data_IF_223749504625
#
_entry.id   IF_223749504625
#
_cell.length_a   1.000
_cell.length_b   1.000
_cell.length_c   1.000
_cell.angle_alpha   90.00
_cell.angle_beta   90.00
_cell.angle_gamma   90.00
#
_symmetry.space_group_name_H-M   'P 1'
#
loop_
_entity.id
_entity.type
_entity.pdbx_description
1 polymer ?
#
# COMPACT_ATOMS: atom_id res chain seq x y z
N UNK A 1 16.09 -16.11 16.95
CA UNK A 1 16.25 -17.52 16.24
C UNK A 1 17.12 -17.96 14.85
N UNK A 2 17.01 -16.80 13.80
CA UNK A 2 18.07 -16.86 12.57
C UNK A 2 19.62 -16.45 12.74
N UNK A 3 19.63 -15.87 13.53
CA UNK A 3 20.92 -15.46 13.73
C UNK A 3 21.47 -16.89 14.65
N UNK A 4 21.15 -17.63 15.59
CA UNK A 4 21.73 -18.98 15.99
C UNK A 4 21.64 -19.77 14.93
N UNK A 5 21.22 -20.12 14.20
CA UNK A 5 20.46 -20.86 13.21
C UNK A 5 22.18 -20.67 11.96
N UNK A 6 22.49 -19.25 11.55
CA UNK A 6 23.74 -19.28 10.50
C UNK A 6 24.94 -19.37 11.44
N UNK A 7 24.85 -19.03 13.04
CA UNK A 7 25.87 -19.36 13.87
C UNK A 7 25.68 -21.10 14.01
N UNK A 8 24.88 -21.99 13.82
CA UNK A 8 25.12 -23.35 14.21
C UNK A 8 25.49 -23.94 13.10
N UNK A 9 25.13 -23.41 11.98
CA UNK A 9 25.86 -23.95 11.01
C UNK A 9 27.51 -23.75 10.41
N UNK A 10 27.33 -22.62 11.00
CA UNK A 10 28.90 -22.28 10.78
C UNK A 10 29.87 -23.20 12.09
N UNK A 11 29.32 -23.41 13.36
CA UNK A 11 29.44 -24.37 14.18
C UNK A 11 29.79 -25.87 13.31
N UNK A 12 28.68 -26.26 12.93
CA UNK A 12 29.00 -27.64 12.26
C UNK A 12 30.25 -27.61 11.10
N UNK A 13 30.34 -26.30 10.23
CA UNK A 13 31.21 -26.40 8.91
C UNK A 13 32.88 -26.76 9.92
N UNK A 14 32.84 -26.06 10.56
CA UNK A 14 34.47 -25.81 11.92
C UNK A 14 34.21 -27.58 12.39
N UNK A 15 33.49 -28.20 13.03
CA UNK A 15 33.39 -29.88 13.30
C UNK A 15 33.75 -30.59 12.00
N UNK A 16 33.06 -30.07 10.80
CA UNK A 16 33.74 -30.79 9.88
C UNK A 16 35.21 -30.91 9.24
N UNK A 17 35.59 -30.28 9.56
CA UNK A 17 37.18 -29.75 9.39
C UNK A 17 38.08 -30.59 9.39
N UNK A 18 38.48 -31.45 10.47
CA UNK A 18 39.02 -32.29 11.25
C UNK A 18 38.85 -33.45 10.54
N UNK A 19 37.53 -33.79 10.01
CA UNK A 19 37.11 -34.86 9.13
C UNK A 19 37.60 -35.01 7.30
N UNK A 20 37.50 -34.17 7.05
CA UNK A 20 38.18 -33.48 5.33
C UNK A 20 39.57 -33.30 5.29
N UNK A 21 40.16 -32.14 6.05
CA UNK A 21 41.36 -32.58 6.16
C UNK A 21 42.93 -33.91 6.78
N UNK A 22 42.24 -34.61 7.30
CA UNK A 22 42.76 -35.52 7.91
C UNK A 22 44.03 -34.88 8.59
N UNK A 23 43.82 -33.95 9.13
CA UNK A 23 44.93 -33.10 10.36
C UNK A 23 45.05 -33.69 11.54
N UNK A 24 46.01 -34.00 12.41
CA UNK A 24 46.32 -33.55 13.76
C UNK A 24 45.51 -32.71 14.11
N UNK A 25 44.43 -32.41 14.41
CA UNK A 25 44.05 -31.21 15.11
C UNK A 25 43.58 -31.12 16.93
N UNK A 26 43.94 -30.52 17.51
CA UNK A 26 44.18 -30.25 18.88
C UNK A 26 42.15 -31.11 19.43
N UNK A 27 42.47 -31.86 20.54
CA UNK A 27 40.99 -31.53 21.10
C UNK A 27 40.16 -31.06 21.39
N UNK A 28 40.63 -29.85 21.76
CA UNK A 28 39.78 -28.70 21.88
C UNK A 28 39.25 -27.96 20.69
N UNK A 29 39.28 -28.45 19.38
CA UNK A 29 38.06 -28.11 18.52
C UNK A 29 36.75 -28.60 18.06
N UNK A 30 37.06 -29.88 19.15
CA UNK A 30 35.38 -30.45 19.22
C UNK A 30 34.94 -29.48 20.12
N UNK A 31 35.26 -29.07 21.07
CA UNK A 31 34.80 -29.02 22.03
C UNK A 31 34.30 -27.42 22.40
N UNK A 32 35.03 -26.55 21.46
CA UNK A 32 35.01 -25.60 21.33
C UNK A 32 33.76 -24.57 20.48
N UNK A 33 33.56 -25.01 19.63
CA UNK A 33 32.30 -24.96 18.81
C UNK A 33 30.91 -25.11 19.70
N UNK A 34 30.51 -25.65 20.46
CA UNK A 34 29.90 -25.99 21.37
C UNK A 34 29.61 -25.24 22.54
N UNK A 35 31.24 -24.81 22.98
CA UNK A 35 30.98 -23.91 24.18
C UNK A 35 30.50 -21.98 23.63
N UNK A 36 31.48 -22.07 22.14
CA UNK A 36 30.67 -20.78 21.26
C UNK A 36 29.01 -20.84 21.06
N UNK A 37 28.42 -21.68 20.63
CA UNK A 37 26.99 -21.94 20.89
C UNK A 37 26.18 -21.92 22.00
N UNK A 38 27.08 -22.22 22.75
CA UNK A 38 26.14 -22.43 24.69
C UNK A 38 26.35 -20.28 24.63
N UNK A 39 27.81 -19.81 24.67
CA UNK A 39 27.89 -18.32 24.96
C UNK A 39 26.65 -17.37 24.08
N UNK A 40 26.55 -18.11 22.80
CA UNK A 40 25.37 -16.92 22.07
C UNK A 40 24.27 -17.17 22.79
N UNK A 41 23.99 -17.99 22.46
CA UNK A 41 22.42 -18.48 23.17
C UNK A 41 22.61 -17.78 24.49
N UNK A 42 23.36 -17.50 25.29
CA UNK A 42 23.30 -16.80 26.43
C UNK A 42 23.44 -15.15 26.33
N UNK A 43 24.29 -14.44 25.51
CA UNK A 43 24.38 -13.64 25.36
C UNK A 43 23.46 -13.32 24.06
N UNK A 44 23.13 -13.41 23.39
CA UNK A 44 21.62 -13.15 22.37
C UNK A 44 21.17 -11.98 22.99
N UNK A 45 20.40 -11.74 23.62
CA UNK A 45 19.68 -10.82 24.28
C UNK A 45 20.41 -9.49 25.06
N UNK A 46 21.84 -9.61 24.87
CA UNK A 46 22.24 -8.61 25.69
C UNK A 46 22.88 -7.33 25.07
N UNK A 47 23.43 -7.95 24.16
CA UNK A 47 24.46 -7.21 23.92
C UNK A 47 24.96 -7.48 22.66
N UNK A 48 24.42 -6.33 21.04
CA UNK A 48 25.06 -6.62 19.71
C UNK A 48 26.24 -6.58 19.58
N UNK A 49 27.11 -5.85 20.27
CA UNK A 49 28.49 -5.57 20.86
C UNK A 49 29.75 -6.99 21.20
N UNK A 50 28.30 -7.82 22.06
CA UNK A 50 29.62 -8.69 22.88
C UNK A 50 29.08 -10.01 21.49
N UNK A 51 27.79 -9.76 21.12
CA UNK A 51 27.88 -11.04 20.33
C UNK A 51 28.63 -11.07 19.14
N UNK A 52 29.16 -9.55 18.41
CA UNK A 52 30.05 -9.65 17.58
C UNK A 52 31.45 -9.87 18.04
N UNK A 53 32.13 -9.41 19.58
CA UNK A 53 32.98 -9.70 20.13
C UNK A 53 33.26 -11.50 20.26
N UNK A 54 32.25 -12.04 20.70
CA UNK A 54 32.26 -13.41 20.56
C UNK A 54 32.59 -14.15 19.29
N UNK A 55 31.95 -13.42 17.92
CA UNK A 55 32.27 -14.25 17.15
C UNK A 55 33.34 -13.91 16.62
N UNK A 56 34.03 -12.73 16.75
CA UNK A 56 35.78 -12.46 16.54
C UNK A 56 36.56 -13.72 17.08
N UNK A 57 36.52 -13.64 18.53
CA UNK A 57 37.40 -14.87 19.27
C UNK A 57 37.03 -16.08 18.87
N UNK A 58 35.61 -16.76 18.19
CA UNK A 58 35.58 -17.67 17.76
C UNK A 58 36.54 -18.19 16.81
N UNK A 59 36.20 -17.15 15.20
CA UNK A 59 37.09 -17.08 14.61
C UNK A 59 38.41 -17.25 14.96
N UNK A 60 39.19 -16.16 15.28
CA UNK A 60 40.15 -15.85 15.57
C UNK A 60 41.13 -17.42 16.19
N UNK A 61 40.46 -17.77 17.26
CA UNK A 61 41.09 -19.17 17.71
C UNK A 61 40.64 -20.46 16.73
N UNK A 62 39.92 -20.75 16.02
CA UNK A 62 39.74 -21.73 15.25
C UNK A 62 40.35 -21.51 13.94
N UNK A 63 40.60 -20.30 13.54
CA UNK A 63 41.96 -20.04 12.29
C UNK A 63 43.86 -20.58 13.29
N UNK A 64 43.34 -20.12 14.46
CA UNK A 64 45.02 -20.14 14.81
C UNK A 64 45.27 -21.58 15.19
N UNK A 65 44.02 -22.72 15.36
CA UNK A 65 44.21 -23.84 15.96
C UNK A 65 44.23 -25.34 14.08
N UNK A 66 43.58 -24.37 13.14
CA UNK A 66 43.50 -25.28 12.26
C UNK A 66 44.43 -24.92 11.16
N UNK A 67 45.26 -23.60 11.32
CA UNK A 67 45.67 -23.00 10.07
C UNK A 67 45.02 -23.05 8.91
N UNK A 68 43.75 -23.07 9.03
CA UNK A 68 43.05 -22.77 7.29
C UNK A 68 42.67 -20.92 7.46
N UNK A 69 42.99 -20.28 6.56
CA UNK A 69 42.86 -19.10 6.65
C UNK A 69 41.24 -18.78 5.00
N UNK A 70 40.87 -19.82 5.03
CA UNK A 70 39.44 -19.66 4.78
C UNK A 70 38.54 -19.47 5.55
N UNK A 71 38.21 -20.05 6.48
CA UNK A 71 37.69 -20.11 7.69
C UNK A 71 36.82 -18.47 7.94
N UNK A 72 38.10 -17.30 7.45
CA UNK A 72 37.57 -16.19 7.82
C UNK A 72 36.71 -15.70 6.90
N UNK A 73 35.96 -16.55 5.51
CA UNK A 73 35.35 -16.56 5.03
C UNK A 73 33.50 -16.63 5.54
N UNK A 74 33.72 -17.82 6.62
CA UNK A 74 32.50 -17.65 7.39
C UNK A 74 32.35 -16.72 8.08
N UNK A 75 32.78 -15.78 8.55
CA UNK A 75 32.35 -14.90 9.56
C UNK A 75 31.25 -13.84 8.61
N UNK A 76 31.62 -13.39 7.15
CA UNK A 76 30.92 -12.44 6.36
C UNK A 76 29.40 -13.21 6.23
N UNK A 77 29.02 -14.20 6.60
CA UNK A 77 27.50 -14.50 6.71
C UNK A 77 26.70 -14.06 7.94
N UNK A 78 27.49 -13.88 8.99
CA UNK A 78 26.56 -13.20 10.37
C UNK A 78 26.60 -11.34 10.01
N UNK A 79 26.48 -10.69 8.86
CA UNK A 79 26.83 -9.96 8.47
C UNK A 79 25.17 -9.15 8.67
N UNK A 80 24.08 -10.53 7.67
CA UNK A 80 23.35 -10.00 7.74
C UNK A 80 22.57 -9.72 9.36
N UNK A 81 23.07 -10.80 10.34
CA UNK A 81 22.45 -10.00 11.88
C UNK A 81 22.52 -8.61 12.58
N UNK A 82 23.61 -7.89 11.44
CA UNK A 82 24.22 -6.68 12.01
C UNK A 82 23.71 -5.43 10.96
N UNK A 83 23.69 -5.37 10.25
CA UNK A 83 22.75 -4.88 8.84
C UNK A 83 21.66 -3.40 8.93
N UNK A 84 21.02 -3.82 9.84
CA UNK A 84 19.84 -3.12 9.90
C UNK A 84 20.36 -1.74 10.98
N UNK A 85 21.20 -1.12 11.62
CA UNK A 85 21.72 -0.28 12.29
C UNK A 85 23.08 -0.03 11.38
N UNK A 86 23.61 1.21 11.67
CA UNK A 86 24.74 1.90 11.18
C UNK A 86 26.01 1.62 11.52
N UNK A 87 25.94 1.44 13.35
CA UNK A 87 26.60 1.47 14.16
C UNK A 87 27.47 0.43 14.41
N UNK A 88 26.50 -0.71 14.19
CA UNK A 88 26.64 -2.46 14.25
C UNK A 88 27.59 -2.58 13.17
N UNK A 89 27.02 -2.02 12.22
CA UNK A 89 27.67 -2.61 10.63
C UNK A 89 29.04 -1.83 10.27
N UNK A 90 29.20 -1.03 10.98
CA UNK A 90 30.50 -0.25 11.09
C UNK A 90 31.38 -1.24 12.29
N UNK A 91 31.06 -1.95 13.29
CA UNK A 91 31.50 -2.53 14.17
C UNK A 91 32.06 -3.81 13.38
N UNK A 92 30.83 -4.37 12.93
CA UNK A 92 30.92 -5.82 12.44
C UNK A 92 32.33 -5.43 11.51
N UNK A 93 32.35 -4.13 10.69
CA UNK A 93 33.24 -4.37 9.50
C UNK A 93 34.69 -4.72 9.49
N UNK A 94 34.51 -3.63 10.68
CA UNK A 94 36.11 -3.72 11.54
C UNK A 94 36.39 -4.99 12.51
N UNK A 95 35.33 -5.84 12.79
CA UNK A 95 35.84 -7.00 13.39
C UNK A 95 35.74 -8.38 11.95
N UNK A 96 35.24 -7.73 10.99
CA UNK A 96 35.78 -8.54 9.99
C UNK A 96 36.77 -8.35 8.91
N UNK A 97 37.78 -7.41 9.19
CA UNK A 97 38.60 -6.93 8.90
C UNK A 97 39.98 -7.66 9.96
N UNK A 98 39.55 -7.13 11.30
CA UNK A 98 40.46 -8.13 12.36
C UNK A 98 40.83 -9.76 12.12
N UNK A 99 39.36 -10.08 11.37
CA UNK A 99 39.41 -11.83 11.97
C UNK A 99 40.33 -12.20 10.10
N UNK A 100 40.08 -11.34 9.08
CA UNK A 100 40.88 -11.63 7.94
C UNK A 100 42.44 -11.12 8.00
N UNK A 101 42.35 -9.82 8.75
CA UNK A 101 44.11 -9.46 8.79
C UNK A 101 45.25 -10.89 9.70
N UNK A 102 44.03 -11.39 10.69
CA UNK A 102 44.61 -12.58 11.84
C UNK A 102 44.90 -13.87 10.81
N UNK A 103 43.90 -14.05 9.41
CA UNK A 103 43.80 -15.15 9.13
C UNK A 103 45.31 -14.86 8.01
N UNK A 104 45.36 -13.76 7.51
CA UNK A 104 46.64 -13.74 6.94
C UNK A 104 48.19 -13.72 7.85
N UNK A 105 47.81 -13.44 8.75
CA UNK A 105 49.44 -13.61 9.64
C UNK A 105 49.31 -15.11 10.29
N UNK A 106 48.41 -15.77 10.31
CA UNK A 106 48.43 -17.02 10.16
C UNK A 106 48.64 -17.91 9.28
N UNK A 107 48.66 -18.22 8.23
CA UNK A 107 49.00 -18.23 6.82
C UNK A 107 49.69 -18.21 6.09
N UNK A 108 50.73 -17.21 6.23
CA UNK A 108 52.19 -16.48 6.00
C UNK A 108 51.89 -16.34 3.81
N UNK A 109 50.71 -15.46 4.11
CA UNK A 109 50.00 -14.58 3.09
C UNK A 109 49.86 -15.31 1.67
N UNK A 110 49.74 -16.89 1.57
CA UNK A 110 49.64 -17.49 0.34
C UNK A 110 48.16 -17.82 0.03
N UNK A 111 47.29 -17.87 0.26
CA UNK A 111 45.72 -18.17 -0.30
C UNK A 111 44.78 -16.50 -0.30
N UNK A 112 45.80 -15.55 -0.40
CA UNK A 112 45.22 -13.81 -0.42
C UNK A 112 44.35 -13.91 -1.96
N UNK A 113 44.00 -14.22 -2.46
CA UNK A 113 43.41 -13.95 -3.63
C UNK A 113 41.64 -14.36 -3.74
N UNK A 114 41.67 -15.40 -3.01
CA UNK A 114 40.87 -15.96 -2.56
C UNK A 114 39.68 -14.82 -1.70
N UNK A 115 39.97 -14.75 -0.41
CA UNK A 115 39.76 -13.49 0.23
C UNK A 115 38.87 -12.07 -0.09
N UNK A 116 39.57 -11.97 -1.28
CA UNK A 116 39.35 -10.49 -1.76
C UNK A 116 38.10 -11.01 -3.45
N UNK A 117 38.00 -12.15 -3.40
CA UNK A 117 36.65 -12.19 -4.31
C UNK A 117 36.11 -12.39 -3.40
N UNK A 118 35.57 -13.70 -2.29
CA UNK A 118 34.26 -13.86 -1.49
C UNK A 118 34.15 -12.21 -0.55
N UNK A 119 34.82 -11.62 -0.04
CA UNK A 119 34.11 -10.40 0.43
C UNK A 119 33.42 -9.41 -0.56
N UNK A 120 33.73 -8.78 -1.08
CA UNK A 120 32.82 -8.39 -2.07
C UNK A 120 31.29 -8.88 -2.63
N UNK A 121 31.36 -10.12 -2.77
CA UNK A 121 30.28 -11.31 -2.90
C UNK A 121 29.47 -11.40 -2.09
N UNK A 122 30.32 -11.69 -1.00
CA UNK A 122 29.06 -11.98 0.65
C UNK A 122 28.79 -10.34 1.14
N UNK A 123 29.37 -9.50 0.73
CA UNK A 123 28.36 -8.27 1.22
C UNK A 123 27.64 -7.75 0.04
N UNK A 124 27.90 -7.83 -1.03
CA UNK A 124 26.84 -7.55 -2.22
C UNK A 124 25.08 -8.66 -2.02
N UNK A 125 25.81 -9.58 -1.89
CA UNK A 125 24.38 -10.67 -1.67
C UNK A 125 23.47 -10.34 -0.10
N UNK A 126 24.44 -9.73 0.92
CA UNK A 126 23.34 -9.34 2.11
C UNK A 126 22.83 -7.88 2.09
N UNK A 127 23.46 -7.16 0.98
CA UNK A 127 23.23 -5.53 0.75
C UNK A 127 21.74 -6.13 -0.24
N UNK A 128 21.69 -6.74 -1.22
CA UNK A 128 20.35 -6.91 -2.04
C UNK A 128 19.89 -8.25 -1.27
N UNK A 129 20.00 -9.02 -0.70
CA UNK A 129 18.81 -9.39 0.71
C UNK A 129 18.61 -8.12 1.57
N UNK A 130 18.94 -7.56 1.91
CA UNK A 130 18.61 -6.42 2.94
C UNK A 130 17.73 -5.49 2.11
N UNK A 131 17.89 -4.94 0.96
CA UNK A 131 17.28 -3.92 0.01
C UNK A 131 15.76 -4.83 -0.62
N UNK A 132 16.28 -6.08 -0.96
CA UNK A 132 14.61 -6.91 -1.31
C UNK A 132 14.03 -7.13 -0.13
N UNK A 133 13.72 -7.12 1.17
CA UNK A 133 13.66 -7.03 2.70
C UNK A 133 12.69 -5.86 2.96
N UNK A 134 13.46 -4.98 3.05
CA UNK A 134 12.56 -3.39 2.63
C UNK A 134 11.89 -3.07 1.45
N UNK A 135 12.43 -3.71 0.71
CA UNK A 135 11.55 -3.20 -0.50
C UNK A 135 9.80 -3.96 -0.29
N UNK A 136 9.97 -5.41 0.44
CA UNK A 136 8.84 -6.13 0.48
C UNK A 136 7.97 -5.31 1.33
N UNK A 137 8.78 -4.75 2.57
CA UNK A 137 7.99 -4.13 3.28
C UNK A 137 7.06 -2.72 2.97
N UNK A 138 7.59 -1.77 2.49
CA UNK A 138 7.48 -0.65 1.78
C UNK A 138 6.11 -1.13 0.66
N UNK A 139 6.21 -2.40 -0.13
CA UNK A 139 5.19 -2.66 -0.88
C UNK A 139 3.88 -3.39 -0.39
N UNK A 140 3.92 -3.89 1.15
CA UNK A 140 2.70 -4.57 1.53
C UNK A 140 2.04 -3.47 2.38
N UNK A 141 3.04 -2.22 2.80
CA UNK A 141 2.49 -1.40 3.38
C UNK A 141 1.63 -0.24 2.33
N UNK A 142 1.84 0.00 0.76
CA UNK A 142 1.37 0.38 0.31
C UNK A 142 0.30 -0.26 -0.12
N UNK A 143 0.14 -1.53 -0.48
CA UNK A 143 -1.06 -2.38 -0.69
C UNK A 143 -2.00 -2.29 0.55
N UNK A 144 -1.76 -2.23 1.75
CA UNK A 144 -2.71 -2.27 2.86
C UNK A 144 -3.41 -0.43 2.80
N UNK A 145 -2.35 0.67 2.04
CA UNK A 145 -2.71 1.95 2.16
C UNK A 145 -4.03 1.75 0.82
N UNK A 146 -3.78 1.08 -0.24
CA UNK A 146 -4.35 0.96 -1.79
C UNK A 146 -5.77 -0.15 -1.45
N UNK A 147 -5.92 -1.02 -0.46
CA UNK A 147 -6.91 -1.34 0.08
C UNK A 147 -7.47 -0.98 1.42
N UNK A 148 -7.42 -0.06 2.08
CA UNK A 148 -7.77 0.94 2.68
C UNK A 148 -8.47 2.17 2.21
N UNK A 149 -8.24 2.42 1.11
CA UNK A 149 -8.75 3.54 0.29
C UNK A 149 -9.79 3.03 -0.95
N UNK A 150 -9.37 1.58 -1.20
CA UNK A 150 -10.92 0.97 -2.15
C UNK A 150 -11.65 0.73 -0.84
N UNK A 151 -11.93 0.40 0.06
CA UNK A 151 -12.66 0.67 1.31
C UNK A 151 -13.60 1.68 1.55
N UNK A 152 -12.82 2.54 1.73
CA UNK A 152 -13.44 4.15 1.50
C UNK A 152 -14.15 4.51 0.77
N UNK A 153 -14.15 4.08 -0.84
CA UNK A 153 -14.50 4.39 -1.90
C UNK A 153 -16.00 3.02 -1.94
N UNK A 154 -15.68 1.95 -1.73
CA UNK A 154 -16.90 1.01 -1.48
C UNK A 154 -17.72 1.65 -0.64
N UNK A 155 -17.68 2.58 0.55
CA UNK A 155 -18.55 3.03 1.59
C UNK A 155 -19.31 4.10 1.01
N UNK A 156 -17.90 5.00 0.33
CA UNK A 156 -18.79 5.79 -0.31
C UNK A 156 -19.72 5.71 -1.70
N UNK A 157 -19.38 4.44 -2.05
CA UNK A 157 -20.25 3.99 -3.29
C UNK A 157 -21.61 3.49 -2.83
N UNK A 158 -21.89 3.28 -1.59
CA UNK A 158 -22.84 2.36 -0.69
C UNK A 158 -23.68 3.62 -0.46
N UNK A 159 -23.20 5.08 0.35
CA UNK A 159 -23.99 5.92 0.11
C UNK A 159 -24.42 6.70 -0.99
N UNK A 160 -24.08 6.83 -1.97
CA UNK A 160 -23.88 7.73 -3.20
C UNK A 160 -25.37 6.51 -3.81
N UNK A 161 -25.14 5.53 -4.01
CA UNK A 161 -26.30 4.14 -4.71
C UNK A 161 -26.83 3.38 -3.32
N UNK A 162 -28.00 3.62 -3.10
CA UNK A 162 -29.32 2.99 -4.30
C UNK A 162 -30.39 3.60 -3.74
N UNK A 163 -30.93 4.61 -2.82
CA UNK A 163 -31.90 4.57 -2.18
C UNK A 163 -33.09 5.62 -2.69
N UNK A 164 -32.51 6.56 -3.18
CA UNK A 164 -33.28 7.06 -4.27
C UNK A 164 -33.52 7.12 -6.15
N UNK A 165 -32.71 6.47 -6.29
CA UNK A 165 -32.26 6.19 -8.11
C UNK A 165 -33.25 4.82 -8.48
N UNK A 166 -33.96 3.86 -7.40
CA UNK A 166 -34.64 2.64 -7.46
C UNK A 166 -36.24 3.32 -7.05
N UNK A 167 -35.91 4.11 -6.73
CA UNK A 167 -37.92 5.29 -6.71
C UNK A 167 -37.77 5.32 -7.79
N UNK A 168 -36.93 6.40 -8.07
CA UNK A 168 -36.75 7.47 -9.40
C UNK A 168 -37.71 6.31 -10.66
N UNK A 169 -36.99 5.13 -11.00
CA UNK A 169 -37.06 4.11 -11.90
C UNK A 169 -38.52 3.97 -11.44
N UNK A 170 -39.37 3.46 -10.86
CA UNK A 170 -40.97 3.50 -10.58
C UNK A 170 -41.72 3.97 -10.71
N UNK A 171 -41.06 5.69 -11.11
CA UNK A 171 -41.96 6.52 -11.75
C UNK A 171 -42.69 6.84 -13.11
N UNK A 172 -44.10 6.15 -13.39
CA UNK A 172 -44.31 6.40 -14.76
C UNK A 172 -44.66 8.18 -15.20
N UNK A 173 -44.48 8.50 -16.06
CA UNK A 173 -44.12 9.93 -16.33
C UNK A 173 -45.47 10.15 -17.79
N UNK A 174 -46.60 9.33 -17.63
CA UNK A 174 -48.02 8.97 -18.09
C UNK A 174 -48.94 10.58 -17.56
N UNK A 175 -48.53 10.22 -16.28
CA UNK A 175 -49.27 11.15 -14.98
C UNK A 175 -48.67 12.10 -14.76
N UNK A 176 -48.40 13.34 -15.40
CA UNK A 176 -47.51 14.79 -15.58
C UNK A 176 -47.56 15.05 -14.30
N UNK A 177 -49.15 15.11 -13.66
CA UNK A 177 -49.31 16.28 -11.88
C UNK A 177 -48.94 14.71 -10.93
N UNK A 178 -49.02 13.57 -11.54
CA UNK A 178 -48.56 12.52 -10.45
C UNK A 178 -47.07 12.24 -10.08
N UNK A 179 -46.65 12.51 -11.74
CA UNK A 179 -45.18 12.13 -11.57
C UNK A 179 -44.40 13.26 -11.11
N UNK A 180 -44.91 14.79 -11.09
CA UNK A 180 -43.88 16.06 -10.29
C UNK A 180 -44.22 16.09 -8.92
N UNK A 181 -45.36 15.06 -8.34
CA UNK A 181 -45.44 15.41 -7.09
C UNK A 181 -44.52 14.43 -6.13
N UNK A 182 -44.15 13.24 -7.58
CA UNK A 182 -43.54 12.22 -6.78
C UNK A 182 -41.60 12.25 -6.57
N UNK A 183 -41.43 12.81 -7.74
CA UNK A 183 -40.13 13.74 -8.05
C UNK A 183 -39.70 15.28 -7.09
N UNK A 184 -40.66 15.91 -6.63
CA UNK A 184 -40.81 16.39 -5.51
C UNK A 184 -40.35 15.99 -4.27
N UNK A 185 -41.00 14.98 -4.10
CA UNK A 185 -40.89 13.91 -2.82
C UNK A 185 -39.52 13.35 -2.71
N UNK A 186 -38.99 12.72 -3.73
CA UNK A 186 -37.83 11.79 -3.73
C UNK A 186 -36.51 12.94 -3.82
N UNK A 187 -36.51 14.05 -4.88
CA UNK A 187 -35.24 14.67 -4.75
C UNK A 187 -35.25 15.67 -3.78
N UNK A 188 -36.31 16.09 -3.05
CA UNK A 188 -36.37 16.98 -1.66
C UNK A 188 -36.27 18.08 -1.97
N UNK A 189 -37.35 18.52 -3.42
CA UNK A 189 -36.90 19.97 -4.08
C UNK A 189 -37.98 21.10 -3.19
N UNK A 190 -37.41 21.97 -3.24
CA UNK A 190 -38.83 22.92 -2.44
C UNK A 190 -40.49 23.07 -3.20
N UNK A 191 -39.97 22.97 -4.55
CA UNK A 191 -41.15 22.93 -5.95
C UNK A 191 -40.43 22.10 -7.08
N UNK A 192 -41.69 21.53 -7.74
CA UNK A 192 -41.14 20.94 -9.39
C UNK A 192 -42.23 21.59 -9.90
N UNK A 193 -41.94 22.44 -11.50
CA UNK A 193 -43.17 22.48 -11.90
C UNK A 193 -42.31 21.73 -13.67
N UNK A 194 -44.00 21.57 -14.47
CA UNK A 194 -43.64 21.14 -15.82
C UNK A 194 -44.25 21.89 -16.68
N UNK A 195 -43.50 22.75 -17.69
CA UNK A 195 -43.72 22.90 -18.54
C UNK A 195 -44.74 22.32 -19.88
N UNK A 196 -45.91 21.89 -20.56
CA UNK A 196 -45.76 21.92 -21.73
C UNK A 196 -45.78 22.81 -22.72
N UNK A 197 -44.98 22.65 -23.92
CA UNK A 197 -44.26 23.30 -24.89
C UNK A 197 -45.67 23.49 -25.88
N UNK A 198 -46.24 21.68 -25.98
CA UNK A 198 -46.86 22.01 -26.69
C UNK A 198 -48.97 22.85 -26.79
N UNK A 199 -48.78 22.44 -25.08
CA UNK A 199 -50.40 22.84 -24.66
C UNK A 199 -49.80 24.01 -24.27
N UNK A 200 -49.13 24.56 -23.90
CA UNK A 200 -48.83 25.75 -23.50
C UNK A 200 -49.43 25.92 -21.72
N UNK A 201 -49.34 24.64 -21.47
CA UNK A 201 -49.83 24.50 -20.07
C UNK A 201 -48.42 24.23 -19.26
N UNK A 202 -48.72 24.78 -17.79
CA UNK A 202 -47.88 24.52 -16.72
C UNK A 202 -48.89 23.36 -15.71
N UNK A 203 -47.93 23.10 -15.12
CA UNK A 203 -48.51 21.59 -13.62
C UNK A 203 -47.49 22.37 -13.30
N UNK A 204 -47.55 22.48 -11.75
CA UNK A 204 -46.61 22.68 -10.24
C UNK A 204 -46.73 21.87 -9.21
N UNK A 205 -46.33 21.71 -8.00
CA UNK A 205 -45.90 21.02 -7.18
C UNK A 205 -46.57 22.21 -5.66
N UNK A 206 -46.25 23.57 -5.91
CA UNK A 206 -46.56 24.47 -5.01
C UNK A 206 -46.02 25.52 -5.58
N UNK A 207 -46.53 26.69 -5.37
CA UNK A 207 -46.44 28.15 -5.41
C UNK A 207 -46.71 28.13 -7.04
N UNK A 208 -47.03 29.13 -7.63
CA UNK A 208 -47.16 29.87 -9.20
C UNK A 208 -45.81 30.22 -9.15
N UNK A 209 -45.00 29.01 -9.90
CA UNK A 209 -43.31 28.96 -10.06
C UNK A 209 -43.12 29.35 -11.56
N UNK A 210 -44.56 29.37 -12.89
CA UNK A 210 -44.03 28.98 -13.67
C UNK A 210 -44.07 29.77 -14.32
N UNK A 211 -43.19 31.17 -14.34
CA UNK A 211 -42.80 32.12 -14.92
C UNK A 211 -42.14 31.44 -16.88
N UNK A 212 -42.94 32.29 -17.55
CA UNK A 212 -42.04 31.91 -18.87
C UNK A 212 -41.11 32.03 -19.37
N UNK A 213 -40.79 33.46 -18.27
CA UNK A 213 -39.62 34.01 -18.82
C UNK A 213 -38.32 33.20 -18.69
N UNK A 214 -38.57 32.30 -17.52
CA UNK A 214 -37.39 30.45 -17.09
C UNK A 214 -37.12 30.07 -18.28
N UNK A 215 -37.78 29.90 -19.18
CA UNK A 215 -37.88 29.62 -20.64
C UNK A 215 -37.00 29.66 -21.71
N UNK A 216 -36.16 31.62 -21.48
CA UNK A 216 -35.43 31.91 -22.30
C UNK A 216 -34.10 31.74 -21.83
N UNK A 217 -33.54 31.23 -21.03
CA UNK A 217 -32.44 30.57 -20.40
C UNK A 217 -32.23 28.58 -20.79
N UNK A 218 -33.41 28.44 -21.07
CA UNK A 218 -32.99 26.81 -21.39
C UNK A 218 -32.65 26.99 -22.89
N UNK A 219 -31.31 26.97 -23.05
CA UNK A 219 -30.81 26.97 -24.54
C UNK A 219 -30.05 25.49 -24.64
N UNK A 220 -29.67 24.47 -23.87
CA UNK A 220 -29.52 23.25 -23.71
C UNK A 220 -30.48 22.19 -23.24
N UNK A 221 -30.15 20.95 -23.63
CA UNK A 221 -31.30 20.28 -22.73
C UNK A 221 -31.13 19.53 -21.56
N UNK A 222 -30.44 20.09 -20.31
CA UNK A 222 -30.18 20.67 -19.45
C UNK A 222 -29.07 21.47 -18.45
N UNK A 223 -29.41 22.00 -17.52
CA UNK A 223 -28.61 23.14 -16.88
C UNK A 223 -29.01 23.83 -15.54
N UNK A 224 -28.42 24.42 -14.84
CA UNK A 224 -28.36 24.97 -13.62
C UNK A 224 -28.64 26.68 -13.93
N UNK A 225 -29.44 27.31 -13.38
CA UNK A 225 -30.05 28.99 -13.34
C UNK A 225 -30.13 29.21 -12.10
N UNK A 226 -28.92 30.17 -11.57
CA UNK A 226 -28.65 30.92 -10.36
C UNK A 226 -30.07 31.98 -10.34
N UNK A 227 -30.91 31.81 -9.57
CA UNK A 227 -32.33 32.50 -9.37
C UNK A 227 -31.79 33.46 -7.83
N UNK A 228 -32.48 34.94 -7.53
CA UNK A 228 -32.67 35.41 -6.04
C UNK A 228 -32.98 34.64 -4.79
N UNK A 229 -33.69 33.79 -5.30
CA UNK A 229 -34.24 32.60 -4.41
C UNK A 229 -33.93 31.19 -4.09
N UNK A 230 -32.85 31.17 -5.14
CA UNK A 230 -31.74 29.80 -5.26
C UNK A 230 -31.69 29.14 -6.46
N UNK A 231 -31.63 27.98 -6.40
CA UNK A 231 -31.04 27.22 -7.86
C UNK A 231 -32.17 26.58 -8.21
N UNK A 232 -32.44 26.79 -9.54
CA UNK A 232 -33.10 26.00 -10.57
C UNK A 232 -32.51 25.38 -11.39
N UNK A 233 -32.85 23.79 -11.51
CA UNK A 233 -32.45 22.84 -12.41
C UNK A 233 -33.57 22.52 -13.07
N UNK A 234 -33.16 22.73 -14.80
CA UNK A 234 -33.48 22.07 -15.89
C UNK A 234 -33.69 21.04 -16.52
N UNK A 235 -34.59 20.25 -16.60
CA UNK A 235 -34.38 19.28 -17.90
C UNK A 235 -35.53 19.11 -18.91
N UNK A 236 -35.38 19.49 -20.17
CA UNK A 236 -35.98 19.06 -21.24
C UNK A 236 -36.39 18.18 -21.83
N UNK A 237 -37.71 17.47 -21.87
CA UNK A 237 -38.25 16.28 -22.24
C UNK A 237 -38.24 16.22 -23.53
N UNK A 238 -37.60 15.47 -23.97
CA UNK A 238 -37.86 15.26 -25.87
C UNK A 238 -39.20 13.96 -26.62
N UNK A 239 -39.50 13.88 -27.41
CA UNK A 239 -40.17 13.19 -28.21
C UNK A 239 -39.80 12.74 -29.62
N UNK A 240 -38.76 12.01 -29.99
CA UNK A 240 -38.88 11.96 -31.64
C UNK A 240 -37.58 12.99 -31.63
N UNK A 241 -36.62 14.06 -30.60
CA UNK A 241 -36.14 14.86 -31.07
C UNK A 241 -36.52 16.10 -31.13
N UNK A 242 -37.77 16.41 -30.78
CA UNK A 242 -38.50 17.29 -30.93
C UNK A 242 -38.92 17.41 -29.54
N UNK A 243 -38.28 18.75 -28.81
CA UNK A 243 -38.66 19.24 -27.12
C UNK A 243 -40.30 18.99 -26.95
N UNK A 244 -40.63 18.50 -26.30
CA UNK A 244 -42.04 18.30 -25.91
C UNK A 244 -42.48 19.41 -24.37
N UNK A 245 -41.50 18.96 -23.69
CA UNK A 245 -41.87 20.07 -22.62
C UNK A 245 -40.43 20.14 -21.59
N UNK A 246 -40.77 20.88 -20.93
CA UNK A 246 -39.39 21.20 -19.36
C UNK A 246 -39.87 20.77 -18.15
N UNK A 247 -38.81 20.01 -17.42
CA UNK A 247 -39.08 20.16 -15.94
C UNK A 247 -38.42 21.21 -15.42
N UNK A 248 -38.67 21.64 -14.04
CA UNK A 248 -37.83 22.57 -13.61
C UNK A 248 -38.04 22.10 -11.96
N UNK A 249 -36.94 21.94 -11.65
CA UNK A 249 -36.64 21.81 -9.87
C UNK A 249 -35.92 22.73 -9.48
N UNK A 250 -36.63 23.02 -7.96
CA UNK A 250 -36.42 24.32 -7.43
C UNK A 250 -35.81 24.07 -6.52
N UNK A 251 -34.52 24.62 -5.61
CA UNK A 251 -34.02 24.54 -4.60
C UNK A 251 -33.21 25.86 -3.87
N UNK A 252 -33.73 25.57 -2.60
CA UNK A 252 -32.80 26.31 -1.79
C UNK A 252 -31.07 25.65 -1.72
N UNK A 253 -30.41 26.57 -1.44
CA UNK A 253 -29.00 26.98 -2.25
C UNK A 253 -28.02 25.33 -1.55
N UNK A 254 -28.43 25.00 -0.85
CA UNK A 254 -27.60 23.67 0.17
C UNK A 254 -27.63 22.23 -0.56
N UNK A 255 -28.45 22.10 -1.39
CA UNK A 255 -29.15 20.71 -1.75
C UNK A 255 -28.99 20.34 -3.02
N UNK A 256 -28.37 20.83 -3.88
CA UNK A 256 -28.36 20.72 -5.54
C UNK A 256 -27.25 19.76 -5.51
N UNK A 257 -25.80 19.72 -5.08
CA UNK A 257 -24.78 18.68 -5.18
C UNK A 257 -25.13 16.98 -4.98
N UNK A 258 -25.91 16.96 -4.23
CA UNK A 258 -26.77 15.92 -3.16
C UNK A 258 -27.55 15.02 -4.73
N UNK A 259 -28.12 15.70 -5.06
CA UNK A 259 -28.97 15.19 -6.54
C UNK A 259 -28.50 15.14 -7.79
N UNK A 260 -27.21 15.55 -7.87
CA UNK A 260 -26.76 15.24 -9.80
C UNK A 260 -26.97 14.17 -10.02
N UNK A 261 -26.59 12.83 -9.26
CA UNK A 261 -26.52 11.89 -10.71
C UNK A 261 -28.30 11.03 -10.64
N UNK A 262 -29.32 11.85 -9.58
CA UNK A 262 -30.38 11.59 -10.38
C UNK A 262 -31.25 12.82 -10.92
N UNK A 263 -30.70 13.64 -11.52
CA UNK A 263 -30.96 14.62 -12.50
C UNK A 263 -30.30 13.89 -13.86
N UNK A 264 -28.98 13.54 -14.11
CA UNK A 264 -28.67 12.31 -15.21
C UNK A 264 -29.49 11.34 -15.29
N UNK A 265 -30.11 10.56 -14.50
CA UNK A 265 -30.85 9.18 -14.76
C UNK A 265 -31.90 9.44 -14.88
N UNK A 266 -32.82 10.61 -14.23
CA UNK A 266 -33.95 11.25 -14.94
C UNK A 266 -34.12 12.25 -15.86
N UNK A 267 -32.85 12.36 -16.92
CA UNK A 267 -32.59 13.32 -18.06
C UNK A 267 -32.77 11.69 -19.10
N UNK A 268 -31.80 10.53 -18.73
CA UNK A 268 -32.28 9.64 -19.70
C UNK A 268 -33.17 8.99 -19.52
N UNK A 269 -33.99 8.82 -18.46
CA UNK A 269 -35.50 8.31 -18.16
C UNK A 269 -36.37 8.80 -19.23
N UNK A 270 -36.61 10.21 -18.94
CA UNK A 270 -37.70 11.12 -20.42
C UNK A 270 -37.11 10.99 -21.20
N UNK A 271 -35.73 10.46 -21.77
CA UNK A 271 -35.67 10.85 -23.12
C UNK A 271 -35.71 9.44 -23.67
N UNK A 272 -36.10 8.14 -22.96
CA UNK A 272 -36.09 7.20 -23.97
C UNK A 272 -37.41 6.46 -23.31
#
# INVERSE_FOLDING_TARGET
MKDLFIRGIIALAVLSIPFLEKTDIDKLIYIFPIAYLFSVYFIKDLSKYLLVFTDIIFFLFVIYITYNPILAIFFFPLFVSYIEEKKHTFTFLFAGLITSLYSFYVSEYVEFSSLLFWLPASTSIVLITGFITKLKADLKQKEDEISQKINEISKLKEKIYPIKIESLDRISFEDKKKSIFLLNQILNTSSVAYFDINSQKCIYTQEEVCDKEILKYVNDDFGKIETDKGTVIFIVEYSNKTPTGVYFFFYEDEKVEDNIYNFIFLKEKLNN
#
